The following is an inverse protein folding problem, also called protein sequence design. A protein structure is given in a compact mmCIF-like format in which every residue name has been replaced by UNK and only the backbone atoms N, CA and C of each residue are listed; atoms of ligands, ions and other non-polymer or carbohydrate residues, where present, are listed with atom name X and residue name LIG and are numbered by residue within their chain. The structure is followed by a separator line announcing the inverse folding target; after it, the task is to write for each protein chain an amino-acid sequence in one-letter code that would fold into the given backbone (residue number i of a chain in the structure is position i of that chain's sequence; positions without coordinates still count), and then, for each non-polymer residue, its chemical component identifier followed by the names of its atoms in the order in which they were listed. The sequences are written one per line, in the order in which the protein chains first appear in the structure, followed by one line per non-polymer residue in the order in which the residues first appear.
data_IF_923060899311
#
_entry.id   IF_923060899311
#
_cell.length_a   1.000
_cell.length_b   1.000
_cell.length_c   1.000
_cell.angle_alpha   90.00
_cell.angle_beta   90.00
_cell.angle_gamma   90.00
#
_symmetry.space_group_name_H-M   'P 1'
#
loop_
_entity.id
_entity.type
_entity.pdbx_description
1 polymer ?
#
# COMPACT_ATOMS: atom_id res chain seq x y z
N UNK A 1 -12.43 -4.62 -50.11
CA UNK A 1 -12.04 -5.66 -49.73
C UNK A 1 -10.31 -5.42 -50.13
N UNK A 2 -9.58 -4.99 -49.32
CA UNK A 2 -8.27 -4.59 -48.79
C UNK A 2 -7.44 -5.30 -50.10
N UNK A 3 -6.53 -4.79 -50.91
CA UNK A 3 -5.21 -5.52 -51.69
C UNK A 3 -3.90 -5.15 -51.27
N UNK A 4 -3.16 -5.75 -51.74
CA UNK A 4 -1.88 -5.43 -51.99
C UNK A 4 -1.23 -4.12 -52.92
N UNK A 5 -0.94 -2.92 -52.07
CA UNK A 5 -0.25 -1.72 -53.48
C UNK A 5 -1.74 -0.46 -52.20
N UNK A 6 -2.92 -1.34 -51.81
CA UNK A 6 -3.81 -0.04 -51.49
C UNK A 6 -3.07 0.56 -50.38
N UNK A 7 -3.46 2.21 -50.57
CA UNK A 7 -3.11 2.92 -49.23
C UNK A 7 -4.09 3.11 -47.82
N UNK A 8 -3.47 2.87 -46.80
CA UNK A 8 -4.75 2.65 -45.82
C UNK A 8 -4.73 3.14 -44.68
N UNK A 9 -5.46 3.85 -44.39
CA UNK A 9 -5.49 4.48 -42.40
C UNK A 9 -5.44 3.68 -42.03
N UNK A 10 -5.41 3.96 -40.63
CA UNK A 10 -5.67 3.04 -39.45
C UNK A 10 -6.82 3.99 -38.94
N UNK A 11 -7.89 2.97 -38.62
CA UNK A 11 -9.02 3.29 -38.06
C UNK A 11 -9.17 4.33 -36.57
N UNK A 12 -7.98 3.55 -35.55
CA UNK A 12 -7.92 3.97 -33.85
C UNK A 12 -6.48 4.49 -33.85
N UNK A 13 -5.41 4.66 -34.80
CA UNK A 13 -4.33 5.64 -34.94
C UNK A 13 -4.00 6.30 -35.53
N UNK A 14 -2.94 6.76 -35.60
CA UNK A 14 -2.41 8.23 -36.18
C UNK A 14 -1.46 7.98 -37.48
N UNK A 15 -1.72 8.24 -38.82
CA UNK A 15 -1.10 7.67 -39.92
C UNK A 15 -1.53 6.97 -40.75
N UNK A 16 -0.94 5.85 -41.43
CA UNK A 16 -0.89 5.50 -42.79
C UNK A 16 -0.18 4.71 -43.19
N UNK A 17 -0.27 3.59 -44.21
CA UNK A 17 0.69 3.12 -45.48
C UNK A 17 0.57 2.38 -46.29
N UNK A 18 0.86 1.61 -46.56
CA UNK A 18 0.97 0.78 -48.15
C UNK A 18 1.05 -0.79 -47.69
N UNK A 19 -0.51 -1.12 -47.81
CA UNK A 19 -0.27 -2.59 -47.74
C UNK A 19 0.80 -3.67 -48.36
N UNK A 20 1.61 -4.41 -48.29
CA UNK A 20 2.41 -5.11 -48.31
C UNK A 20 2.86 -6.80 -48.88
N UNK A 21 1.48 -6.86 -47.73
CA UNK A 21 1.46 -8.26 -47.86
C UNK A 21 0.49 -8.85 -47.12
N UNK A 22 0.17 -10.22 -46.93
CA UNK A 22 -1.09 -11.03 -46.64
C UNK A 22 -0.30 -12.01 -45.29
N UNK A 23 -1.03 -11.65 -44.05
CA UNK A 23 -0.36 -12.84 -42.61
C UNK A 23 -1.73 -13.82 -42.64
N UNK A 24 -2.63 -13.75 -43.81
CA UNK A 24 -3.76 -15.04 -42.91
C UNK A 24 -5.31 -14.24 -43.83
N UNK A 25 -6.23 -14.75 -43.20
CA UNK A 25 -7.68 -14.32 -43.98
C UNK A 25 -7.87 -12.35 -43.17
N UNK A 26 -7.42 -12.71 -42.33
CA UNK A 26 -8.11 -11.42 -41.36
C UNK A 26 -6.43 -10.53 -41.00
N UNK A 27 -5.21 -10.41 -40.99
CA UNK A 27 -4.09 -10.02 -41.00
C UNK A 27 -3.21 -9.16 -42.17
N UNK A 28 -3.09 -8.14 -41.93
CA UNK A 28 -2.10 -7.70 -43.43
C UNK A 28 -0.83 -7.25 -42.77
N UNK A 29 0.16 -6.96 -43.85
CA UNK A 29 1.14 -6.25 -43.86
C UNK A 29 1.17 -4.76 -44.12
N UNK A 30 0.83 -4.12 -43.69
CA UNK A 30 1.53 -2.36 -43.58
C UNK A 30 2.88 -1.76 -43.47
N UNK A 31 3.21 -1.37 -44.74
CA UNK A 31 4.56 -0.24 -44.61
C UNK A 31 3.71 0.96 -44.10
N UNK A 32 4.72 1.41 -43.17
CA UNK A 32 4.73 3.07 -42.48
C UNK A 32 5.71 3.95 -43.44
N UNK A 33 5.67 5.64 -43.12
CA UNK A 33 5.86 6.37 -43.63
C UNK A 33 7.78 6.12 -43.71
N UNK A 34 7.78 5.68 -42.60
CA UNK A 34 9.43 5.12 -41.90
C UNK A 34 9.81 3.93 -42.78
N UNK A 35 9.11 3.17 -43.19
CA UNK A 35 9.64 2.24 -43.99
C UNK A 35 9.38 0.49 -43.56
N UNK A 36 8.73 0.54 -42.37
CA UNK A 36 8.82 -0.70 -40.85
C UNK A 36 7.34 -0.95 -41.76
N UNK A 37 7.25 -2.65 -42.03
CA UNK A 37 6.53 -3.35 -42.05
C UNK A 37 5.72 -3.69 -40.61
N UNK A 38 4.60 -3.78 -40.72
CA UNK A 38 3.77 -3.40 -39.27
C UNK A 38 2.34 -4.86 -39.81
N UNK A 39 2.14 -5.79 -39.02
CA UNK A 39 0.88 -6.45 -38.70
C UNK A 39 -0.25 -5.62 -38.27
N UNK A 40 -1.14 -5.81 -39.11
CA UNK A 40 -2.67 -4.94 -39.19
C UNK A 40 -3.48 -6.12 -38.90
N UNK A 41 -4.79 -6.16 -38.51
CA UNK A 41 -5.89 -6.49 -38.03
C UNK A 41 -6.70 -5.84 -39.57
N UNK A 42 -7.28 -6.46 -40.66
CA UNK A 42 -7.82 -6.09 -41.75
C UNK A 42 -9.06 -4.81 -41.67
N UNK A 43 -9.80 -5.50 -40.35
CA UNK A 43 -10.98 -4.39 -39.48
C UNK A 43 -10.44 -2.99 -39.18
N UNK A 44 -9.11 -2.88 -39.04
CA UNK A 44 -8.72 -1.43 -38.37
C UNK A 44 -7.96 -0.55 -39.35
N UNK A 45 -8.54 -1.16 -41.02
CA UNK A 45 -7.85 0.00 -41.81
C UNK A 45 -8.59 0.37 -42.44
N UNK A 46 -8.89 1.63 -43.16
CA UNK A 46 -9.53 2.44 -44.12
C UNK A 46 -8.90 2.47 -44.97
N UNK A 47 -10.00 2.01 -46.36
CA UNK A 47 -8.80 2.48 -47.65
C UNK A 47 -9.00 3.79 -48.41
N UNK A 48 -7.76 4.33 -48.65
CA UNK A 48 -8.14 5.09 -49.06
C UNK A 48 -8.35 5.62 -50.68
N UNK A 49 -7.43 4.49 -51.33
CA UNK A 49 -7.62 4.80 -52.68
C UNK A 49 -8.96 3.93 -53.42
N UNK A 50 -10.14 3.34 -52.60
CA UNK A 50 -11.22 3.00 -52.81
C UNK A 50 -12.22 3.10 -51.48
N UNK A 51 -12.52 4.36 -51.16
CA UNK A 51 -13.14 4.13 -49.97
C UNK A 51 -14.72 3.81 -49.81
N UNK A 52 -15.43 3.10 -51.16
CA UNK A 52 -16.85 2.69 -51.20
C UNK A 52 -16.80 0.88 -51.01
N UNK A 53 -15.39 0.80 -50.49
CA UNK A 53 -14.98 -0.55 -50.08
C UNK A 53 -14.90 -0.81 -48.26
N UNK A 54 -15.19 0.16 -47.61
CA UNK A 54 -15.24 0.43 -46.16
C UNK A 54 -16.74 0.25 -45.96
N UNK A 55 -17.22 -1.03 -45.48
CA UNK A 55 -18.53 -1.11 -45.68
C UNK A 55 -18.98 -1.21 -43.99
N UNK A 56 -19.35 -0.52 -43.22
CA UNK A 56 -20.08 -0.34 -42.53
C UNK A 56 -20.09 1.25 -41.79
N UNK A 57 -21.47 1.80 -42.44
CA UNK A 57 -21.38 3.35 -42.40
C UNK A 57 -21.31 4.16 -41.44
N UNK A 58 -20.98 5.37 -41.95
CA UNK A 58 -21.79 6.60 -41.02
C UNK A 58 -21.31 7.96 -42.19
N UNK A 59 -22.12 8.24 -42.63
CA UNK A 59 -22.12 9.15 -43.31
C UNK A 59 -20.86 10.78 -43.80
N UNK A 60 -20.59 11.30 -44.50
CA UNK A 60 -19.64 12.38 -44.88
C UNK A 60 -20.79 13.05 -44.87
N UNK A 61 -20.44 14.70 -44.27
CA UNK A 61 -20.60 16.06 -44.39
C UNK A 61 -19.71 17.06 -43.95
N UNK A 62 -19.40 17.72 -45.01
CA UNK A 62 -18.46 18.80 -45.28
C UNK A 62 -19.05 19.82 -44.05
N UNK A 63 -18.14 20.95 -44.21
CA UNK A 63 -16.40 21.87 -43.77
C UNK A 63 -17.24 23.07 -42.37
N UNK A 64 -17.13 22.55 -41.58
CA UNK A 64 -17.59 23.82 -40.67
C UNK A 64 -15.83 24.63 -40.15
N UNK A 65 -16.49 25.74 -40.22
CA UNK A 65 -14.97 27.06 -39.87
C UNK A 65 -14.56 26.11 -38.40
N UNK A 66 -13.09 26.51 -38.32
CA UNK A 66 -12.07 26.41 -37.08
C UNK A 66 -12.59 27.21 -36.16
N UNK A 67 -13.62 27.48 -35.86
CA UNK A 67 -13.38 28.13 -34.16
C UNK A 67 -12.89 27.08 -33.69
N UNK A 68 -11.61 27.19 -32.65
CA UNK A 68 -10.85 26.45 -31.87
C UNK A 68 -12.23 25.78 -30.52
N UNK A 69 -12.09 24.13 -31.10
CA UNK A 69 -12.85 23.33 -30.05
C UNK A 69 -11.84 23.32 -29.17
N UNK A 70 -11.96 23.54 -27.58
CA UNK A 70 -11.05 22.86 -27.09
C UNK A 70 -11.42 21.53 -27.13
N UNK A 71 -10.07 20.95 -27.20
CA UNK A 71 -10.25 19.71 -27.25
C UNK A 71 -11.51 18.66 -26.20
N UNK A 72 -11.89 18.02 -26.33
CA UNK A 72 -12.83 16.97 -25.37
C UNK A 72 -11.65 16.71 -24.73
N UNK A 73 -11.63 17.06 -23.42
CA UNK A 73 -11.36 16.93 -22.11
C UNK A 73 -11.43 15.49 -22.01
N UNK A 74 -10.53 14.62 -21.99
CA UNK A 74 -11.10 13.48 -21.58
C UNK A 74 -11.39 13.23 -20.29
N UNK A 75 -12.34 12.73 -20.62
CA UNK A 75 -13.39 12.37 -19.79
C UNK A 75 -13.15 11.66 -18.77
N UNK A 76 -13.03 12.65 -17.35
CA UNK A 76 -12.25 12.48 -15.63
C UNK A 76 -12.88 11.11 -15.89
N UNK A 77 -12.35 10.19 -15.60
CA UNK A 77 -12.66 8.80 -14.60
C UNK A 77 -12.83 9.55 -13.52
N UNK A 78 -13.56 8.54 -13.37
CA UNK A 78 -14.80 9.30 -11.65
C UNK A 78 -13.77 9.75 -10.53
N UNK A 79 -13.79 11.26 -10.59
CA UNK A 79 -12.85 12.13 -9.72
C UNK A 79 -13.33 11.11 -7.98
N UNK A 80 -12.51 10.69 -7.74
CA UNK A 80 -12.62 10.24 -6.08
C UNK A 80 -12.97 11.39 -5.77
N UNK A 81 -14.09 11.31 -4.33
CA UNK A 81 -14.85 12.01 -3.83
C UNK A 81 -13.54 12.83 -2.91
N UNK A 82 -13.51 13.69 -2.77
CA UNK A 82 -12.47 14.90 -1.73
C UNK A 82 -13.25 14.61 -0.08
N UNK A 83 -12.87 13.73 0.72
CA UNK A 83 -13.25 13.65 1.93
C UNK A 83 -12.47 14.75 2.75
N UNK A 84 -13.12 15.71 3.87
CA UNK A 84 -12.52 16.60 4.68
C UNK A 84 -12.33 15.96 5.63
N UNK A 85 -10.71 16.05 5.82
CA UNK A 85 -9.90 15.22 7.22
C UNK A 85 -9.08 14.04 6.60
N UNK A 86 -9.31 13.51 5.26
CA UNK A 86 -8.49 12.34 4.47
C UNK A 86 -7.20 12.82 3.70
N UNK A 87 -6.27 13.41 4.71
CA UNK A 87 -5.73 14.05 4.48
C UNK A 87 -4.02 13.58 4.36
N UNK A 88 -4.05 12.66 4.89
CA UNK A 88 -2.81 11.74 5.25
C UNK A 88 -3.07 10.61 3.89
N UNK A 89 -1.67 10.12 3.50
CA UNK A 89 -1.89 9.46 2.95
C UNK A 89 -1.85 7.51 2.89
N UNK A 90 -3.32 7.42 3.46
CA UNK A 90 -3.77 5.93 4.75
C UNK A 90 -3.82 4.90 2.96
N UNK A 91 -3.19 3.76 2.91
CA UNK A 91 -3.23 2.99 2.14
C UNK A 91 -3.37 1.79 2.26
N UNK A 92 -4.21 0.33 2.06
CA UNK A 92 -4.05 -0.38 2.35
C UNK A 92 -3.88 -1.70 1.81
N UNK A 93 -3.92 -2.96 2.29
CA UNK A 93 -3.82 -4.26 1.22
C UNK A 93 -4.64 -5.22 2.26
N UNK A 94 -6.16 -5.89 1.38
CA UNK A 94 -6.51 -6.16 2.13
C UNK A 94 -7.11 -7.51 2.10
N UNK A 95 -7.05 -8.84 2.43
CA UNK A 95 -7.82 -10.05 2.42
C UNK A 95 -9.61 -10.25 2.22
N UNK A 96 -10.43 -10.40 1.70
CA UNK A 96 -11.58 -9.95 1.67
C UNK A 96 -12.20 -11.92 1.17
N UNK A 97 -12.69 -12.50 2.47
CA UNK A 97 -12.97 -13.37 2.22
C UNK A 97 -14.39 -13.57 1.35
N UNK A 98 -14.94 -14.23 0.89
CA UNK A 98 -16.52 -14.65 0.40
C UNK A 98 -17.55 -14.81 1.84
N UNK A 99 -16.71 -15.92 2.41
CA UNK A 99 -17.20 -15.80 3.73
C UNK A 99 -16.76 -15.38 4.22
N UNK A 100 -17.05 -14.65 5.35
CA UNK A 100 -16.06 -14.23 6.64
C UNK A 100 -16.15 -15.06 7.85
N UNK A 101 -17.29 -15.84 7.91
CA UNK A 101 -17.71 -16.81 8.70
C UNK A 101 -16.84 -18.28 8.63
N UNK A 102 -16.60 -18.89 7.30
CA UNK A 102 -15.95 -19.87 6.54
C UNK A 102 -14.92 -19.28 6.02
N UNK A 103 -13.79 -18.41 6.06
CA UNK A 103 -12.67 -17.94 5.01
C UNK A 103 -12.23 -18.93 3.80
N UNK A 104 -12.27 -19.82 3.87
CA UNK A 104 -12.17 -21.05 3.19
C UNK A 104 -13.26 -21.60 2.04
N UNK A 105 -14.41 -21.49 2.44
CA UNK A 105 -15.69 -21.53 1.45
C UNK A 105 -15.46 -21.23 -0.07
N UNK A 106 -14.81 -19.71 -0.27
CA UNK A 106 -14.66 -19.83 -1.58
C UNK A 106 -13.46 -19.01 -1.78
N UNK A 107 -13.34 -18.06 -2.82
CA UNK A 107 -12.25 -17.43 -2.84
C UNK A 107 -11.84 -15.89 -1.92
N UNK A 108 -11.19 -15.78 -1.76
CA UNK A 108 -10.49 -14.48 -0.97
C UNK A 108 -10.08 -13.42 -2.17
N UNK A 109 -10.72 -12.06 -2.31
CA UNK A 109 -10.60 -10.60 -2.82
C UNK A 109 -9.29 -10.68 -2.36
N UNK A 110 -8.41 -9.99 -3.00
CA UNK A 110 -7.14 -9.39 -2.67
C UNK A 110 -7.53 -7.55 -2.92
N UNK A 111 -7.72 -6.80 -2.34
CA UNK A 111 -7.74 -5.46 -2.93
C UNK A 111 -6.65 -4.45 -2.34
N UNK A 112 -6.08 -3.37 -3.03
CA UNK A 112 -5.84 -2.24 -2.68
C UNK A 112 -7.06 -0.98 -2.24
N UNK A 113 -7.00 -0.31 -1.09
CA UNK A 113 -7.68 0.68 -0.49
C UNK A 113 -7.26 1.95 -0.70
N UNK A 114 -7.47 2.98 -1.59
CA UNK A 114 -7.05 4.03 -0.99
C UNK A 114 -8.08 4.62 0.47
N UNK A 115 -7.80 5.01 1.26
CA UNK A 115 -8.80 5.62 2.22
C UNK A 115 -8.26 6.93 2.47
N UNK A 116 -7.74 7.98 1.59
CA UNK A 116 -6.58 8.98 1.18
C UNK A 116 -7.55 10.39 0.49
N UNK A 117 -7.51 11.60 0.41
CA UNK A 117 -7.66 12.49 -1.07
C UNK A 117 -6.55 12.68 -2.16
N UNK A 118 -5.24 11.37 -1.59
CA UNK A 118 -4.45 11.44 -2.83
C UNK A 118 -4.73 10.56 -4.06
N UNK A 119 -4.62 11.17 -5.31
CA UNK A 119 -4.74 10.14 -6.62
C UNK A 119 -3.41 8.81 -6.87
N UNK A 120 -3.33 7.73 -7.00
CA UNK A 120 -2.22 6.54 -6.71
C UNK A 120 -1.86 6.09 -8.01
N UNK A 121 -1.04 5.58 -8.63
CA UNK A 121 -0.54 5.37 -9.43
C UNK A 121 0.13 3.71 -8.52
N UNK A 122 0.04 3.04 -8.92
CA UNK A 122 0.40 1.78 -8.34
C UNK A 122 1.03 0.40 -8.89
N UNK A 123 1.80 -0.25 -8.84
CA UNK A 123 1.97 -0.91 -9.52
C UNK A 123 2.07 -2.62 -8.15
N UNK A 124 1.34 -3.44 -8.65
CA UNK A 124 1.16 -4.62 -7.52
C UNK A 124 2.15 -5.83 -8.23
N UNK A 125 2.98 -6.87 -7.53
CA UNK A 125 3.70 -8.24 -8.11
C UNK A 125 3.79 -9.13 -7.05
N UNK A 126 3.99 -9.99 -7.32
CA UNK A 126 4.48 -11.25 -6.75
C UNK A 126 5.92 -11.38 -6.81
N UNK A 127 6.13 -12.20 -5.50
CA UNK A 127 8.10 -11.96 -5.99
C UNK A 127 8.14 -13.41 -5.17
N UNK A 128 8.73 -14.22 -6.60
CA UNK A 128 9.07 -15.63 -5.55
C UNK A 128 10.78 -15.08 -6.45
N UNK A 129 11.49 -15.94 -5.10
CA UNK A 129 13.53 -16.19 -5.17
C UNK A 129 13.77 -14.87 -5.84
N UNK A 130 13.35 -13.45 -5.26
CA UNK A 130 14.08 -12.51 -5.70
C UNK A 130 13.50 -11.39 -7.38
N UNK A 131 12.68 -12.78 -8.08
CA UNK A 131 11.70 -12.11 -9.04
C UNK A 131 10.63 -11.87 -9.10
N UNK A 132 10.34 -10.27 -9.51
CA UNK A 132 9.10 -9.78 -9.73
C UNK A 132 8.12 -10.20 -10.88
N UNK A 133 6.81 -10.74 -10.59
CA UNK A 133 5.38 -10.98 -11.74
C UNK A 133 4.67 -9.79 -11.45
N UNK A 134 4.97 -8.51 -12.17
CA UNK A 134 3.41 -7.91 -11.83
C UNK A 134 2.41 -8.60 -12.34
N UNK A 135 1.21 -8.34 -11.19
CA UNK A 135 -0.35 -9.18 -11.41
C UNK A 135 -0.75 -7.48 -11.68
N UNK A 136 -1.15 -6.38 -11.42
CA UNK A 136 -1.95 -5.26 -11.67
C UNK A 136 -1.00 -4.62 -11.76
N UNK A 137 -1.43 -3.25 -12.19
CA UNK A 137 -1.35 -1.70 -12.15
C UNK A 137 -2.16 -0.56 -12.80
N UNK A 138 -1.96 0.03 -12.44
CA UNK A 138 -2.91 1.07 -12.85
C UNK A 138 -3.42 2.41 -11.49
N UNK A 139 -4.44 3.34 -11.83
CA UNK A 139 -4.38 4.10 -11.06
C UNK A 139 -5.53 4.09 -10.05
N UNK A 140 -5.95 4.78 -9.21
CA UNK A 140 -6.82 4.16 -8.19
C UNK A 140 -6.91 5.77 -7.78
N UNK A 141 -8.49 6.16 -7.34
CA UNK A 141 -9.11 7.21 -7.08
C UNK A 141 -9.23 7.22 -5.43
N UNK A 142 -9.44 9.16 -5.19
CA UNK A 142 -9.16 9.58 -4.11
C UNK A 142 -10.62 8.68 -3.35
N UNK A 143 -10.18 8.38 -2.11
CA UNK A 143 -11.23 7.40 -1.12
C UNK A 143 -12.05 6.22 -1.90
N UNK A 144 -11.39 5.51 -2.81
CA UNK A 144 -11.66 4.26 -3.51
C UNK A 144 -11.02 3.27 -3.47
N UNK A 145 -11.32 2.01 -3.84
CA UNK A 145 -10.41 0.84 -3.78
C UNK A 145 -10.64 0.10 -5.04
N UNK A 146 -9.47 -1.02 -5.49
CA UNK A 146 -9.08 -2.01 -6.61
C UNK A 146 -8.86 -2.99 -6.54
N UNK A 147 -9.86 -3.82 -6.92
CA UNK A 147 -9.62 -5.18 -6.76
C UNK A 147 -7.97 -5.21 -7.48
N UNK A 148 -7.33 -6.56 -6.91
CA UNK A 148 -6.40 -7.15 -7.67
C UNK A 148 -6.15 -8.07 -7.92
N UNK A 149 -6.22 -9.21 -7.45
CA UNK A 149 -6.87 -10.66 -7.73
C UNK A 149 -7.47 -11.41 -6.86
N UNK A 150 -8.23 -12.77 -6.81
CA UNK A 150 -9.13 -13.27 -6.10
C UNK A 150 -7.42 -14.86 -5.93
N UNK A 151 -7.63 -15.31 -5.00
CA UNK A 151 -6.42 -16.32 -4.54
C UNK A 151 -7.77 -17.77 -3.75
N UNK A 152 -7.81 -18.95 -4.37
CA UNK A 152 -8.51 -20.22 -3.80
C UNK A 152 -7.64 -20.63 -2.73
N UNK A 153 -8.60 -21.76 -2.61
CA UNK A 153 -7.58 -22.93 -1.25
C UNK A 153 -6.64 -23.40 -1.85
N UNK A 154 -6.29 -23.49 -3.20
CA UNK A 154 -5.30 -24.43 -3.76
C UNK A 154 -3.72 -23.35 -3.65
N UNK A 155 -4.12 -21.95 -3.38
CA UNK A 155 -3.29 -21.23 -3.44
C UNK A 155 -2.49 -21.06 -1.82
N UNK A 156 -3.02 -21.05 -0.80
CA UNK A 156 -2.62 -21.48 0.32
C UNK A 156 -1.38 -21.94 0.95
N UNK A 157 -1.40 -23.05 0.05
CA UNK A 157 0.09 -24.02 0.27
C UNK A 157 1.52 -23.29 -0.25
N UNK A 158 1.00 -22.38 -1.25
CA UNK A 158 2.43 -21.29 -1.22
C UNK A 158 2.12 -19.88 -1.58
N UNK A 159 1.89 -19.40 -0.60
CA UNK A 159 1.46 -17.54 -0.90
C UNK A 159 2.93 -16.88 -1.13
N UNK A 160 2.86 -16.06 -2.58
CA UNK A 160 3.74 -15.32 -2.95
C UNK A 160 4.01 -14.27 -2.03
N UNK A 161 5.19 -13.64 -1.99
CA UNK A 161 5.61 -12.47 -0.88
C UNK A 161 5.06 -11.33 -2.22
N UNK A 162 4.05 -10.51 -1.24
CA UNK A 162 3.51 -9.49 -2.19
C UNK A 162 4.27 -8.05 -2.18
N UNK A 163 4.47 -7.73 -3.20
CA UNK A 163 5.23 -6.06 -3.22
C UNK A 163 4.34 -5.29 -4.07
N UNK A 164 4.36 -4.07 -3.40
CA UNK A 164 3.42 -2.45 -3.98
C UNK A 164 5.08 -1.50 -4.19
N UNK A 165 4.05 -1.34 -5.36
CA UNK A 165 5.03 0.35 -5.55
C UNK A 165 3.99 1.40 -5.99
N UNK A 166 4.27 2.31 -5.00
CA UNK A 166 2.96 3.35 -5.35
C UNK A 166 3.61 4.49 -5.24
N UNK A 167 2.74 5.94 -6.55
CA UNK A 167 3.36 7.11 -6.24
C UNK A 167 1.77 7.84 -6.24
N UNK A 168 1.71 8.74 -5.05
CA UNK A 168 0.89 9.49 -4.85
C UNK A 168 0.95 11.13 -5.05
N UNK A 169 -0.46 11.77 -5.93
CA UNK A 169 -0.49 12.92 -5.64
C UNK A 169 -1.80 13.58 -5.50
N UNK A 170 -1.54 14.65 -5.51
CA UNK A 170 -3.28 15.27 -5.87
C UNK A 170 -2.65 17.20 -6.50
N UNK A 171 -3.69 17.63 -6.58
CA UNK A 171 -3.88 18.91 -7.40
C UNK A 171 -3.24 20.02 -6.70
N UNK A 172 -2.51 20.70 -7.01
CA UNK A 172 -2.07 21.87 -5.89
C UNK A 172 -0.97 21.78 -4.99
N UNK A 173 -0.53 20.16 -4.86
CA UNK A 173 0.91 19.97 -3.82
C UNK A 173 2.36 21.19 -3.96
N UNK A 174 2.41 21.12 -2.81
CA UNK A 174 3.60 22.48 -3.30
C UNK A 174 4.75 21.14 -2.96
N UNK A 175 4.60 20.38 -1.67
CA UNK A 175 6.12 19.41 -2.14
C UNK A 175 6.30 17.98 -2.56
N UNK A 176 7.02 17.07 -3.29
CA UNK A 176 7.02 16.24 -3.88
C UNK A 176 6.64 14.93 -2.76
N UNK A 177 6.09 14.27 -2.70
CA UNK A 177 5.64 12.81 -1.99
C UNK A 177 6.79 11.94 -2.47
N UNK A 178 7.42 11.03 -1.87
CA UNK A 178 8.33 9.93 -1.81
C UNK A 178 7.48 8.85 -2.35
N UNK A 179 7.86 7.94 -3.60
CA UNK A 179 7.61 7.07 -4.30
C UNK A 179 7.59 5.63 -2.52
N UNK A 180 6.46 4.87 -2.58
CA UNK A 180 6.40 3.95 -1.56
C UNK A 180 6.74 2.56 -2.20
N UNK A 181 7.69 1.58 -1.45
CA UNK A 181 8.08 0.58 -1.97
C UNK A 181 7.54 -0.28 -0.89
N UNK A 182 6.66 -1.24 -0.94
CA UNK A 182 6.02 -2.00 0.53
C UNK A 182 6.14 -3.65 0.24
N UNK A 183 6.79 -4.56 0.80
CA UNK A 183 6.18 -5.89 0.49
C UNK A 183 5.70 -6.44 1.72
N UNK A 184 5.00 -7.97 1.76
CA UNK A 184 4.12 -8.34 2.65
C UNK A 184 4.30 -9.72 2.40
N UNK A 185 4.82 -10.59 3.56
CA UNK A 185 4.56 -11.95 3.50
C UNK A 185 3.47 -12.56 4.51
N UNK A 186 2.62 -12.84 3.98
CA UNK A 186 1.23 -13.13 5.00
C UNK A 186 1.54 -14.81 4.96
N UNK A 187 1.46 -15.00 6.63
CA UNK A 187 1.38 -16.51 7.05
C UNK A 187 -0.09 -17.35 6.81
N UNK A 188 -0.10 -18.76 5.97
CA UNK A 188 -1.46 -19.68 5.81
C UNK A 188 -1.72 -19.55 6.65
N UNK A 189 -1.82 -19.83 7.87
CA UNK A 189 -2.18 -19.88 8.83
C UNK A 189 -3.50 -19.45 9.66
N UNK A 190 -3.15 -17.45 8.88
CA UNK A 190 -4.10 -16.75 9.20
C UNK A 190 -5.40 -16.96 8.54
N UNK A 191 -5.42 -17.84 7.74
CA UNK A 191 -6.91 -18.15 6.93
C UNK A 191 -7.60 -19.01 7.44
N UNK A 192 -6.99 -20.02 7.91
CA UNK A 192 -7.75 -21.02 8.58
C UNK A 192 -8.84 -20.71 9.71
N UNK A 193 -8.19 -19.46 10.37
CA UNK A 193 -8.75 -18.72 11.42
C UNK A 193 -10.00 -17.39 11.69
N UNK A 194 -11.06 -18.16 11.01
CA UNK A 194 -12.31 -16.62 11.32
C UNK A 194 -11.81 -15.43 12.15
N UNK A 195 -11.36 -15.98 13.36
CA UNK A 195 -11.06 -14.35 14.28
C UNK A 195 -9.34 -13.49 13.67
N UNK A 196 -8.66 -14.26 12.39
CA UNK A 196 -7.84 -13.18 12.27
C UNK A 196 -8.35 -12.21 11.33
N UNK A 197 -9.55 -12.21 10.59
CA UNK A 197 -10.49 -11.43 9.59
C UNK A 197 -10.85 -10.81 11.18
N UNK A 198 -11.07 -9.15 10.60
CA UNK A 198 -11.79 -8.05 11.80
C UNK A 198 -12.73 -7.35 10.55
N UNK A 199 -13.60 -6.95 11.46
CA UNK A 199 -14.29 -5.67 11.00
C UNK A 199 -13.74 -4.68 10.76
N UNK A 200 -14.00 -3.48 9.83
CA UNK A 200 -12.79 -2.71 9.19
C UNK A 200 -14.09 -1.60 8.74
N UNK A 201 -13.89 -0.72 8.00
CA UNK A 201 -14.06 0.62 7.32
C UNK A 201 -14.46 0.57 6.39
N UNK A 202 -13.75 -0.59 5.11
CA UNK A 202 -13.93 -0.65 4.04
C UNK A 202 -14.67 -1.85 3.63
N UNK A 203 -14.93 -2.62 3.87
CA UNK A 203 -15.61 -3.87 3.30
C UNK A 203 -16.54 -4.25 4.48
N UNK A 204 -17.94 -4.98 4.05
CA UNK A 204 -18.62 -5.16 4.62
C UNK A 204 -18.59 -6.00 6.10
N UNK A 205 -17.46 -7.24 5.24
CA UNK A 205 -17.36 -8.39 5.42
C UNK A 205 -16.23 -8.27 6.50
N UNK A 206 -15.61 -9.07 7.12
CA UNK A 206 -14.26 -9.04 8.21
C UNK A 206 -13.13 -9.40 6.97
N UNK A 207 -12.30 -8.34 7.37
CA UNK A 207 -11.08 -8.52 6.07
C UNK A 207 -9.65 -8.49 7.15
N UNK A 208 -8.42 -9.41 6.57
CA UNK A 208 -7.33 -8.81 6.65
C UNK A 208 -6.61 -7.48 6.74
N UNK A 209 -6.88 -6.96 7.33
CA UNK A 209 -6.13 -5.08 6.61
C UNK A 209 -4.73 -4.96 6.59
N UNK A 210 -3.20 -4.92 5.92
CA UNK A 210 -2.26 -4.55 6.31
C UNK A 210 -2.12 -2.82 5.68
N UNK A 211 -1.46 -1.99 6.43
CA UNK A 211 -1.31 -0.57 6.23
C UNK A 211 0.12 -0.59 4.90
N UNK A 212 -0.19 0.01 3.85
CA UNK A 212 0.86 -0.05 2.47
C UNK A 212 1.64 1.49 3.13
N UNK A 213 1.23 2.16 3.35
CA UNK A 213 1.67 3.82 3.74
C UNK A 213 2.47 3.95 5.04
N UNK A 214 3.89 4.26 4.71
CA UNK A 214 4.59 4.77 6.24
C UNK A 214 3.32 5.21 7.14
N UNK A 215 3.29 5.04 8.04
CA UNK A 215 2.83 6.30 9.41
C UNK A 215 4.12 6.87 9.21
N UNK A 216 3.59 8.76 9.16
CA UNK A 216 4.96 9.42 9.21
C UNK A 216 5.69 9.70 10.51
N UNK A 217 5.08 9.37 11.25
CA UNK A 217 5.56 9.01 12.77
C UNK A 217 6.83 7.71 12.67
N UNK A 218 6.71 6.52 12.34
CA UNK A 218 7.60 5.63 12.08
C UNK A 218 8.78 6.40 10.77
N UNK A 219 8.16 6.96 10.10
CA UNK A 219 9.55 7.21 8.74
C UNK A 219 10.20 8.12 9.47
N UNK A 220 9.67 9.55 10.38
CA UNK A 220 11.04 10.49 11.20
C UNK A 220 11.53 9.33 12.35
N UNK A 221 11.55 8.26 13.08
CA UNK A 221 12.26 7.41 13.99
C UNK A 221 12.90 6.77 12.98
N UNK A 222 12.41 6.35 11.68
CA UNK A 222 13.43 5.25 10.75
C UNK A 222 14.80 6.51 10.37
N UNK A 223 14.49 7.86 9.91
CA UNK A 223 15.00 8.69 9.30
C UNK A 223 16.42 9.04 10.58
N UNK A 224 15.63 9.27 12.01
CA UNK A 224 16.52 9.46 13.00
C UNK A 224 17.62 8.17 13.28
N UNK A 225 16.92 7.17 13.33
CA UNK A 225 18.01 6.00 13.56
C UNK A 225 18.98 6.00 12.25
N UNK A 226 18.68 6.09 10.94
CA UNK A 226 19.93 6.43 9.87
C UNK A 226 20.28 7.82 10.00
N UNK A 227 19.87 9.11 10.30
CA UNK A 227 20.47 9.95 10.60
C UNK A 227 21.92 9.50 11.93
N UNK A 228 21.18 8.66 12.74
CA UNK A 228 21.69 8.57 14.50
C UNK A 228 23.01 7.61 14.05
N UNK A 229 22.59 6.34 12.82
CA UNK A 229 23.50 5.54 12.61
C UNK A 229 24.79 6.27 11.44
N UNK A 230 24.32 6.96 11.06
CA UNK A 230 25.44 8.11 9.81
C UNK A 230 26.48 8.99 10.99
N UNK A 231 25.68 8.84 11.64
CA UNK A 231 25.88 10.07 13.04
C UNK A 231 27.62 9.27 13.80
N UNK A 232 26.59 8.19 13.89
CA UNK A 232 27.57 7.21 14.87
C UNK A 232 29.22 6.72 14.17
N UNK A 233 29.01 6.66 13.02
CA UNK A 233 29.75 6.26 11.98
C UNK A 233 30.73 7.41 11.59
N UNK A 234 30.31 8.66 11.70
CA UNK A 234 30.99 9.80 11.32
C UNK A 234 31.32 10.69 13.12
N UNK A 235 31.24 9.92 14.34
CA UNK A 235 31.39 10.25 15.81
C UNK A 235 32.89 9.39 16.08
N UNK A 236 33.67 9.13 14.90
CA UNK A 236 35.15 9.15 14.80
C UNK A 236 36.17 10.10 15.11
N UNK A 237 35.39 10.97 14.58
CA UNK A 237 36.34 12.29 14.33
C UNK A 237 35.21 13.20 14.62
N UNK A 238 35.82 13.90 16.01
CA UNK A 238 35.88 15.47 16.49
C UNK A 238 34.69 16.05 17.10
N UNK A 239 35.36 16.93 17.89
CA UNK A 239 34.82 17.22 19.26
C UNK A 239 33.98 18.73 18.96
N UNK A 240 32.77 19.33 19.49
CA UNK A 240 31.80 20.37 20.36
C UNK A 240 31.20 21.15 19.42
N UNK A 241 30.28 21.75 20.56
CA UNK A 241 29.00 22.13 19.91
C UNK A 241 28.64 23.33 19.67
N UNK A 242 27.21 23.50 19.33
CA UNK A 242 25.98 24.91 19.45
C UNK A 242 24.63 24.28 19.17
N UNK A 243 23.87 24.88 19.84
CA UNK A 243 22.08 24.29 19.81
C UNK A 243 21.55 24.71 19.10
N UNK A 244 20.82 24.11 18.18
CA UNK A 244 19.17 24.93 17.73
C UNK A 244 18.41 23.99 18.64
N UNK A 245 17.31 24.71 19.54
CA UNK A 245 16.18 24.32 20.32
C UNK A 245 15.29 24.15 19.65
N UNK A 246 14.47 23.35 18.61
CA UNK A 246 13.26 23.13 17.61
C UNK A 246 12.77 22.29 18.84
N UNK A 247 11.89 23.78 19.79
CA UNK A 247 10.59 22.67 20.27
C UNK A 247 9.67 21.87 20.02
N UNK A 248 10.18 20.62 19.88
CA UNK A 248 9.84 19.36 19.52
C UNK A 248 8.02 19.20 20.18
N UNK A 249 6.86 19.28 20.04
CA UNK A 249 5.74 18.91 20.62
C UNK A 249 6.18 17.34 21.14
N UNK A 250 6.12 17.19 22.52
CA UNK A 250 6.02 15.84 22.82
C UNK A 250 4.94 15.48 22.82
N UNK A 251 4.94 14.26 22.34
CA UNK A 251 4.22 13.35 22.13
C UNK A 251 3.40 12.71 23.51
N UNK A 252 1.83 13.14 23.75
CA UNK A 252 1.40 13.31 24.82
C UNK A 252 0.60 11.91 25.64
N UNK A 253 1.19 10.55 24.21
CA UNK A 253 0.77 9.12 24.72
C UNK A 253 1.67 8.07 23.39
N UNK A 254 2.38 7.45 23.82
CA UNK A 254 2.61 6.62 23.62
C UNK A 254 2.69 4.89 23.66
N UNK A 255 2.40 4.44 22.58
CA UNK A 255 1.57 2.95 22.62
C UNK A 255 2.91 1.72 22.48
N UNK A 256 2.53 1.31 23.05
CA UNK A 256 4.04 -0.20 22.59
C UNK A 256 3.57 -1.63 22.55
N UNK A 257 3.34 -2.11 21.47
CA UNK A 257 2.79 -3.56 21.38
C UNK A 257 3.84 -4.35 22.01
N UNK A 258 3.70 -5.39 22.99
CA UNK A 258 4.44 -6.32 23.10
C UNK A 258 4.35 -7.33 23.35
N UNK A 259 3.22 -8.36 21.78
CA UNK A 259 3.29 -9.11 21.26
C UNK A 259 4.54 -9.59 20.42
N UNK A 260 4.75 -10.89 21.15
CA UNK A 260 6.23 -11.60 20.40
C UNK A 260 6.35 -11.32 18.65
N UNK A 261 4.88 -11.39 18.41
CA UNK A 261 5.58 -11.10 16.57
C UNK A 261 5.51 -9.89 16.20
N UNK A 262 5.07 -8.54 17.05
CA UNK A 262 5.87 -7.68 17.02
C UNK A 262 7.23 -7.29 17.16
N UNK A 263 7.55 -7.88 17.85
CA UNK A 263 9.11 -7.88 18.16
C UNK A 263 10.17 -8.58 17.50
N UNK A 264 9.98 -9.63 17.04
CA UNK A 264 11.10 -10.62 16.05
C UNK A 264 10.21 -11.37 14.93
N UNK A 265 10.80 -11.46 13.96
CA UNK A 265 10.46 -12.46 12.72
C UNK A 265 10.15 -13.82 13.02
N UNK A 266 10.78 -14.32 13.89
CA UNK A 266 11.05 -15.53 13.70
C UNK A 266 10.74 -16.31 15.87
N UNK A 267 9.82 -16.66 15.97
CA UNK A 267 9.52 -17.42 17.01
C UNK A 267 9.98 -19.17 17.55
N UNK A 268 10.53 -19.76 16.40
CA UNK A 268 11.08 -20.68 16.21
C UNK A 268 11.63 -21.33 17.22
N UNK A 269 11.72 -22.50 18.05
CA UNK A 269 12.92 -22.40 19.27
C UNK A 269 13.23 -22.05 20.08
N UNK A 270 12.21 -20.67 20.52
CA UNK A 270 12.53 -19.55 21.48
C UNK A 270 11.28 -20.30 22.52
N UNK A 271 11.93 -20.67 24.22
CA UNK A 271 11.05 -20.96 25.01
C UNK A 271 9.93 -19.90 25.50
N UNK A 272 9.15 -20.27 26.26
CA UNK A 272 8.11 -19.14 26.82
C UNK A 272 8.86 -18.06 27.66
N UNK A 273 10.03 -18.46 28.56
CA UNK A 273 11.10 -17.44 28.96
C UNK A 273 11.54 -16.47 28.00
N UNK A 274 12.34 -16.96 26.97
CA UNK A 274 13.29 -16.38 26.45
C UNK A 274 11.85 -15.08 25.97
N UNK A 275 11.47 -15.80 25.30
CA UNK A 275 10.33 -14.86 24.57
C UNK A 275 9.46 -13.97 25.94
N UNK A 276 9.53 -14.35 27.06
CA UNK A 276 9.18 -13.37 28.00
C UNK A 276 10.24 -11.95 28.14
N UNK A 277 11.00 -12.66 28.33
CA UNK A 277 12.64 -11.83 28.75
C UNK A 277 12.60 -10.52 27.30
N UNK A 278 12.72 -10.78 26.31
CA UNK A 278 12.34 -10.21 25.08
C UNK A 278 11.65 -9.36 25.36
N UNK A 279 10.14 -9.86 25.60
CA UNK A 279 8.93 -8.62 25.94
C UNK A 279 9.25 -7.68 26.90
N UNK A 280 9.93 -8.11 28.34
CA UNK A 280 10.23 -6.98 29.23
C UNK A 280 11.56 -6.68 28.82
N UNK A 281 12.64 -6.96 28.12
CA UNK A 281 13.75 -6.21 27.86
C UNK A 281 13.17 -5.09 27.02
N UNK A 282 11.95 -5.00 25.71
CA UNK A 282 11.52 -4.05 25.34
C UNK A 282 10.44 -2.60 26.37
N UNK A 283 10.16 -3.35 27.50
CA UNK A 283 9.06 -2.56 28.05
C UNK A 283 10.46 -1.84 29.08
N UNK A 284 11.49 -2.33 29.36
CA UNK A 284 12.44 -1.63 30.24
C UNK A 284 12.88 -0.31 29.09
N UNK A 285 13.26 -0.59 27.85
CA UNK A 285 13.88 0.04 26.96
C UNK A 285 12.93 1.09 26.63
N UNK A 286 11.85 1.03 26.35
CA UNK A 286 10.28 1.67 26.07
C UNK A 286 10.18 2.99 27.10
N UNK A 287 10.54 2.70 28.50
CA UNK A 287 10.15 3.13 29.67
C UNK A 287 11.49 3.65 29.72
N UNK A 288 12.41 3.77 29.41
CA UNK A 288 13.60 4.62 29.33
C UNK A 288 13.25 5.60 28.47
N UNK A 289 13.26 5.48 27.07
CA UNK A 289 12.86 6.24 26.30
C UNK A 289 11.58 7.52 26.38
N UNK A 290 10.45 6.85 26.70
CA UNK A 290 9.58 7.95 27.09
C UNK A 290 9.55 8.67 28.20
N UNK A 291 11.10 9.01 29.51
CA UNK A 291 11.00 9.02 30.78
C UNK A 291 11.92 10.28 29.44
N UNK A 292 13.33 9.75 28.98
CA UNK A 292 13.96 10.92 28.00
C UNK A 292 13.63 11.60 27.58
N UNK A 293 11.99 11.38 26.59
CA UNK A 293 11.36 12.19 25.72
C UNK A 293 10.34 12.97 26.57
N UNK A 294 10.43 12.64 27.68
CA UNK A 294 9.22 13.49 28.23
C UNK A 294 7.60 13.33 28.10
N UNK A 295 7.72 12.65 27.33
CA UNK A 295 6.03 11.52 27.32
C UNK A 295 5.51 11.78 28.37
N UNK A 296 3.78 12.31 28.18
CA UNK A 296 3.08 12.59 29.42
C UNK A 296 2.73 10.99 29.68
N UNK A 297 2.37 9.98 28.90
CA UNK A 297 1.35 8.70 29.35
C UNK A 297 2.30 7.49 28.21
N UNK A 298 2.75 6.24 28.68
CA UNK A 298 3.20 5.32 28.00
C UNK A 298 1.93 4.24 28.08
N UNK A 299 1.62 3.62 26.97
CA UNK A 299 0.72 2.03 27.13
C UNK A 299 1.30 1.23 26.69
N UNK A 300 1.39 -0.06 27.61
CA UNK A 300 1.65 -1.28 27.17
C UNK A 300 1.11 -2.17 26.90
N UNK A 301 0.28 -2.88 25.48
CA UNK A 301 -0.37 -3.70 25.29
C UNK A 301 0.46 -5.42 25.10
N UNK A 302 -0.69 -5.97 25.99
CA UNK A 302 0.25 -7.08 26.58
C UNK A 302 -0.75 -8.29 26.12
N UNK A 303 -2.24 -8.01 25.58
CA UNK A 303 -3.25 -8.62 25.78
C UNK A 303 -3.82 -9.19 26.34
N UNK A 304 -4.22 -10.34 26.27
CA UNK A 304 -5.91 -10.82 27.34
C UNK A 304 -5.86 -12.69 27.79
N UNK A 305 -4.67 -12.50 27.64
CA UNK A 305 -3.83 -14.21 27.81
C UNK A 305 -3.70 -14.60 29.42
N UNK A 306 -3.17 -15.73 29.77
CA UNK A 306 -2.88 -15.85 31.44
C UNK A 306 -2.77 -14.98 32.59
N UNK A 307 -2.97 -13.67 31.86
CA UNK A 307 -2.00 -12.81 32.46
C UNK A 307 -0.59 -12.57 33.04
N UNK A 308 0.22 -13.59 32.77
CA UNK A 308 1.70 -13.52 32.99
C UNK A 308 2.33 -12.11 32.45
N UNK A 309 2.07 -11.87 30.90
CA UNK A 309 3.01 -10.49 30.72
C UNK A 309 2.20 -9.49 31.60
N UNK A 310 1.20 -9.34 31.92
CA UNK A 310 0.82 -8.37 33.00
C UNK A 310 1.53 -8.42 33.81
N UNK A 311 1.33 -9.29 34.53
CA UNK A 311 2.07 -9.05 36.26
C UNK A 311 3.42 -9.38 36.48
N UNK A 312 4.22 -9.41 35.28
CA UNK A 312 5.87 -9.50 35.03
C UNK A 312 5.81 -7.55 34.93
N UNK A 313 5.55 -7.04 33.68
CA UNK A 313 5.39 -5.95 33.72
C UNK A 313 4.41 -4.99 35.14
N UNK A 314 3.97 -5.44 35.75
CA UNK A 314 3.64 -4.26 36.75
C UNK A 314 4.34 -4.71 37.54
N UNK A 315 5.44 -5.97 37.88
CA UNK A 315 6.54 -6.16 38.77
C UNK A 315 7.85 -5.22 38.06
N UNK A 316 7.96 -5.24 36.55
CA UNK A 316 9.29 -4.35 36.79
C UNK A 316 9.03 -2.70 37.03
N UNK A 317 7.74 -2.63 36.77
CA UNK A 317 7.11 -0.80 37.00
C UNK A 317 7.41 -0.44 38.23
N UNK A 318 6.69 -1.62 39.49
CA UNK A 318 6.87 -1.48 41.03
C UNK A 318 8.14 -1.12 41.30
N UNK A 319 9.62 -2.18 40.76
CA UNK A 319 10.72 -2.38 41.23
C UNK A 319 11.65 -1.60 40.60
N UNK A 320 11.35 -0.97 39.37
CA UNK A 320 12.58 -0.47 38.65
C UNK A 320 12.16 1.44 38.12
N UNK A 321 11.11 1.35 38.57
CA UNK A 321 10.05 2.69 37.94
C UNK A 321 9.06 3.17 38.93
N UNK A 322 9.07 2.84 40.11
CA UNK A 322 8.44 2.67 41.38
C UNK A 322 8.07 4.46 41.16
N UNK A 323 8.88 5.44 40.94
CA UNK A 323 8.28 7.03 40.38
C UNK A 323 7.16 7.06 39.85
N UNK A 324 6.47 6.15 39.08
CA UNK A 324 5.77 6.36 38.29
C UNK A 324 4.26 5.86 38.27
N UNK A 325 3.10 6.25 38.36
CA UNK A 325 2.05 5.32 38.63
C UNK A 325 1.45 4.95 37.33
N UNK A 326 0.95 3.61 37.38
CA UNK A 326 0.21 2.73 36.44
C UNK A 326 -1.05 1.97 37.23
N UNK A 327 -1.65 2.01 35.61
CA UNK A 327 -3.32 1.14 35.86
C UNK A 327 -3.16 0.49 34.68
N UNK A 328 -4.47 -0.12 34.93
CA UNK A 328 -4.96 -0.60 33.49
C UNK A 328 -5.57 0.47 32.82
N UNK A 329 -5.01 0.19 31.08
CA UNK A 329 -5.46 1.11 30.13
C UNK A 329 -7.19 1.43 30.09
N UNK A 330 -7.84 2.31 29.55
CA UNK A 330 -8.88 2.52 29.21
C UNK A 330 -9.67 1.03 28.02
N UNK A 331 -10.86 0.50 29.18
CA UNK A 331 -11.31 -0.82 28.45
C UNK A 331 -11.86 -0.58 27.14
N UNK A 332 -12.13 0.76 26.40
CA UNK A 332 -13.13 1.15 25.39
C UNK A 332 -12.08 1.50 24.34
N UNK A 333 -10.83 1.70 24.29
CA UNK A 333 -9.84 1.87 23.52
C UNK A 333 -8.97 0.44 23.32
N UNK A 334 -8.72 -0.21 24.53
CA UNK A 334 -7.72 -1.33 24.47
C UNK A 334 -8.36 -2.68 25.23
N UNK A 335 -9.50 -2.80 25.45
CA UNK A 335 -9.50 -3.39 26.33
C UNK A 335 -8.94 -4.15 27.47
N UNK A 336 -8.99 -5.17 27.61
CA UNK A 336 -8.41 -6.25 29.27
C UNK A 336 -6.89 -5.90 29.64
N UNK A 337 -6.72 -5.22 27.72
CA UNK A 337 -5.29 -6.13 27.40
C UNK A 337 -4.03 -5.24 27.28
N UNK A 338 -4.17 -4.18 27.81
CA UNK A 338 -3.44 -3.18 28.46
C UNK A 338 -2.84 -2.38 29.41
N UNK A 339 -1.65 -1.50 29.89
CA UNK A 339 -1.08 -0.92 31.64
C UNK A 339 -0.80 0.10 30.60
N UNK A 340 -1.38 1.50 31.05
CA UNK A 340 -0.78 3.13 31.20
C UNK A 340 -0.05 3.13 32.05
N UNK A 341 0.80 3.36 32.15
CA UNK A 341 1.66 4.10 32.82
C UNK A 341 1.74 5.95 32.98
N UNK A 342 1.95 6.50 33.83
CA UNK A 342 1.67 7.84 33.84
C UNK A 342 3.39 8.49 34.03
N UNK A 343 3.93 9.39 33.40
CA UNK A 343 5.15 9.77 33.55
C UNK A 343 5.14 11.27 34.03
N UNK A 344 4.53 11.96 33.72
CA UNK A 344 4.25 13.46 34.48
C UNK A 344 4.79 13.83 35.60
N UNK A 345 5.54 14.59 35.70
CA UNK A 345 6.04 14.59 37.09
C UNK A 345 5.16 15.64 37.74
N UNK A 346 4.58 15.52 39.31
CA UNK A 346 4.11 16.28 40.03
C UNK A 346 4.64 18.16 40.24
#
# INVERSE_FOLDING_TARGET
MIKVGDRVKFLNDVGGGIVTGFLGKNMVKVENEDGFEVPYPVSQLLNVDAPELNRGGVSVTQPVEETPKEEPVQQKAPKGKIVKGKESPDFYFCFVPEDSKNPLAGDIELHLVNDSNFTVLFRYAHVNEGSYQTVSHGTIEPNSKEELEAIGQADFSELPEYSFQLIYFRDGEKDANAPITKKFRVNPVKFYKEKSFRANSFFSENALVYQISENILDTEIDKLTNDDLRKVIKAKEKKDPSPVVAHKKQAEIVEVDLHISQLIDNTTGLSNREILDIQMEKVEREMHLAIESRVKRIVFIHGVGQGVLKQEVAKLLKSKFSKYSFQDASFQEYGYGATMVILRRK
#
